data_IF_492216593746
#
_entry.id   IF_492216593746
#
_cell.length_a   1.000
_cell.length_b   1.000
_cell.length_c   1.000
_cell.angle_alpha   90.00
_cell.angle_beta   90.00
_cell.angle_gamma   90.00
#
_symmetry.space_group_name_H-M   'P 1'
#
loop_
_entity.id
_entity.type
_entity.pdbx_description
1 polymer ?
#
# COMPACT_ATOMS: atom_id res chain seq x y z
N UNK A 1 -29.32 -50.01 -41.43
CA UNK A 1 -28.30 -49.01 -41.15
C UNK A 1 -28.69 -47.97 -40.44
N UNK A 2 -28.27 -48.33 -38.83
CA UNK A 2 -29.06 -47.66 -37.70
C UNK A 2 -27.83 -45.97 -37.53
N UNK A 3 -28.73 -45.24 -37.41
CA UNK A 3 -28.11 -43.85 -37.46
C UNK A 3 -27.44 -43.69 -35.76
N UNK A 4 -26.25 -42.83 -35.93
CA UNK A 4 -25.59 -42.59 -34.78
C UNK A 4 -26.03 -41.11 -34.20
N UNK A 5 -26.63 -41.35 -33.59
CA UNK A 5 -26.78 -39.67 -32.46
C UNK A 5 -25.45 -38.91 -31.54
N UNK A 6 -24.92 -38.61 -31.89
CA UNK A 6 -23.58 -37.80 -30.85
C UNK A 6 -24.57 -36.97 -30.39
N UNK A 7 -24.92 -36.98 -29.28
CA UNK A 7 -25.82 -35.69 -28.40
C UNK A 7 -23.85 -35.46 -27.71
N UNK A 8 -23.59 -34.07 -27.69
CA UNK A 8 -22.55 -33.23 -27.43
C UNK A 8 -23.18 -33.00 -25.42
N UNK A 9 -22.43 -33.55 -24.86
CA UNK A 9 -22.20 -33.14 -23.47
C UNK A 9 -21.65 -32.19 -22.98
N UNK A 10 -22.41 -30.93 -22.61
CA UNK A 10 -21.65 -29.93 -21.93
C UNK A 10 -21.23 -30.01 -20.70
N UNK A 11 -20.71 -30.25 -19.95
CA UNK A 11 -19.42 -30.30 -18.72
C UNK A 11 -20.00 -28.53 -18.22
N UNK A 12 -20.84 -28.06 -17.76
CA UNK A 12 -20.63 -27.42 -16.99
C UNK A 12 -19.78 -26.87 -15.59
N UNK A 13 -18.98 -27.55 -15.43
CA UNK A 13 -17.82 -27.71 -14.55
C UNK A 13 -16.44 -26.83 -15.14
N UNK A 14 -16.50 -26.86 -16.48
CA UNK A 14 -15.61 -26.37 -17.22
C UNK A 14 -15.88 -24.52 -17.70
N UNK A 15 -17.00 -24.08 -17.11
CA UNK A 15 -17.46 -22.75 -17.35
C UNK A 15 -17.90 -22.14 -16.48
N UNK A 16 -17.32 -21.66 -14.83
CA UNK A 16 -17.94 -21.43 -13.66
C UNK A 16 -16.19 -20.32 -14.10
N UNK A 17 -16.88 -19.10 -13.88
CA UNK A 17 -15.41 -17.66 -13.13
C UNK A 17 -15.11 -18.21 -11.66
N UNK A 18 -13.81 -18.49 -11.38
CA UNK A 18 -13.49 -19.01 -10.55
C UNK A 18 -13.57 -17.54 -9.79
N UNK A 19 -14.91 -17.47 -8.75
CA UNK A 19 -14.95 -16.20 -8.34
C UNK A 19 -13.49 -15.75 -7.03
N UNK A 20 -12.95 -14.77 -7.67
CA UNK A 20 -11.21 -14.10 -6.92
C UNK A 20 -12.06 -14.41 -5.37
N UNK A 21 -11.45 -15.55 -4.95
CA UNK A 21 -11.46 -15.56 -3.12
C UNK A 21 -11.42 -14.20 -2.37
N UNK A 22 -12.65 -14.46 -1.71
CA UNK A 22 -12.79 -12.80 -0.38
C UNK A 22 -11.09 -12.52 0.08
N UNK A 23 -10.64 -13.58 0.02
CA UNK A 23 -8.92 -13.77 0.84
C UNK A 23 -8.33 -12.89 0.14
N UNK A 24 -8.63 -12.79 -1.34
CA UNK A 24 -7.02 -12.35 -2.19
C UNK A 24 -7.06 -10.96 -1.99
N UNK A 25 -8.07 -10.64 -2.43
CA UNK A 25 -8.71 -8.75 -1.96
C UNK A 25 -8.09 -8.35 -0.51
N UNK A 26 -8.53 -9.08 0.99
CA UNK A 26 -8.30 -8.54 1.68
C UNK A 26 -6.47 -8.46 1.61
N UNK A 27 -5.91 -9.86 1.38
CA UNK A 27 -4.38 -9.51 1.43
C UNK A 27 -4.15 -7.82 1.04
N UNK A 28 -4.62 -7.83 -0.57
CA UNK A 28 -3.98 -6.87 -1.39
C UNK A 28 -4.22 -5.38 -0.84
N UNK A 29 -5.34 -5.23 -0.09
CA UNK A 29 -5.88 -4.30 0.70
C UNK A 29 -5.21 -4.04 1.99
N UNK A 30 -4.85 -4.97 2.83
CA UNK A 30 -3.63 -5.04 3.88
C UNK A 30 -2.68 -4.66 3.49
N UNK A 31 -1.73 -5.16 2.56
CA UNK A 31 -0.54 -4.58 1.84
C UNK A 31 -0.64 -2.80 1.58
N UNK A 32 -1.72 -2.79 1.18
CA UNK A 32 -1.88 -1.34 0.84
C UNK A 32 -2.53 -0.50 2.19
N UNK A 33 -3.07 -0.82 3.11
CA UNK A 33 -3.32 -0.07 4.32
C UNK A 33 -1.41 0.01 4.81
N UNK A 34 -1.29 -1.09 5.39
CA UNK A 34 -0.15 -0.89 5.97
C UNK A 34 1.07 -0.58 5.17
N UNK A 35 1.47 -0.12 3.73
CA UNK A 35 2.32 0.59 3.28
C UNK A 35 1.65 2.10 3.67
N UNK A 36 0.96 2.29 3.75
CA UNK A 36 0.07 3.79 3.49
C UNK A 36 0.50 4.21 5.74
N UNK A 37 0.18 3.68 6.26
CA UNK A 37 0.74 3.34 8.09
C UNK A 37 1.84 3.90 7.68
N UNK A 38 2.95 2.81 6.99
CA UNK A 38 4.43 2.76 7.12
C UNK A 38 4.47 4.42 6.74
N UNK A 39 4.25 4.98 5.36
CA UNK A 39 4.44 6.50 4.82
C UNK A 39 3.81 7.58 5.93
N UNK A 40 2.95 7.37 6.56
CA UNK A 40 2.23 8.51 8.02
C UNK A 40 3.45 8.48 9.34
N UNK A 41 3.71 7.27 9.54
CA UNK A 41 4.77 6.86 10.18
C UNK A 41 6.14 7.60 10.10
N UNK A 42 6.62 7.58 8.74
CA UNK A 42 7.90 8.26 8.39
C UNK A 42 7.56 9.58 8.08
N UNK A 43 6.79 9.90 7.52
CA UNK A 43 5.78 11.62 7.45
C UNK A 43 6.30 12.48 9.10
N UNK A 44 6.08 11.42 9.87
CA UNK A 44 5.50 12.15 11.53
C UNK A 44 7.26 12.06 11.81
N UNK A 45 8.14 11.48 11.64
CA UNK A 45 9.41 11.28 11.85
C UNK A 45 10.42 12.24 11.41
N UNK A 46 9.83 12.34 9.96
CA UNK A 46 10.85 13.66 9.19
C UNK A 46 10.57 14.47 9.72
N UNK A 47 8.93 15.04 10.37
CA UNK A 47 8.60 16.37 10.63
C UNK A 47 10.09 16.66 12.24
N UNK A 48 9.83 15.82 12.48
CA UNK A 48 10.70 15.93 13.91
C UNK A 48 12.28 16.17 13.45
N UNK A 49 12.71 15.88 12.12
CA UNK A 49 13.88 16.26 12.12
C UNK A 49 13.89 17.14 11.26
N UNK A 50 13.11 17.44 10.37
CA UNK A 50 12.82 18.65 9.56
C UNK A 50 12.78 20.18 10.97
N UNK A 51 11.82 19.68 11.96
CA UNK A 51 11.33 21.02 13.10
C UNK A 51 13.15 21.63 13.55
N UNK A 52 14.33 20.75 13.53
CA UNK A 52 15.37 21.36 14.60
C UNK A 52 16.56 22.30 12.86
N UNK A 53 15.95 21.96 12.00
CA UNK A 53 16.18 22.40 10.83
C UNK A 53 15.67 23.93 10.93
N UNK A 54 16.51 25.13 11.72
CA UNK A 54 16.37 26.38 11.08
C UNK A 54 17.10 27.27 9.93
N UNK A 55 16.31 27.51 9.05
CA UNK A 55 16.25 28.03 7.63
C UNK A 55 17.38 29.08 8.01
N UNK A 56 18.56 28.55 8.36
CA UNK A 56 19.46 29.58 8.58
C UNK A 56 19.73 30.61 7.28
N UNK A 57 19.28 31.96 7.28
CA UNK A 57 19.59 32.93 6.06
C UNK A 57 18.37 33.90 6.18
N UNK A 58 19.07 35.41 5.27
CA UNK A 58 18.07 36.48 4.65
C UNK A 58 16.83 35.66 3.93
N UNK A 59 16.92 34.98 3.24
CA UNK A 59 16.07 34.13 2.55
C UNK A 59 15.23 33.05 2.96
N UNK A 60 15.79 32.75 4.30
CA UNK A 60 15.41 31.61 4.33
C UNK A 60 13.91 31.25 5.54
N UNK A 61 12.88 30.43 5.92
CA UNK A 61 12.28 30.17 6.80
C UNK A 61 10.67 30.68 7.08
N UNK A 62 10.30 31.47 6.13
CA UNK A 62 8.83 32.30 5.74
C UNK A 62 7.94 31.35 6.29
N UNK A 63 6.80 31.82 6.32
CA UNK A 63 5.62 30.65 6.57
C UNK A 63 5.10 30.08 5.01
N UNK A 64 5.31 30.83 4.03
CA UNK A 64 5.24 30.26 2.34
C UNK A 64 6.35 28.80 2.58
N UNK A 65 7.46 29.07 2.72
CA UNK A 65 8.54 27.91 2.33
C UNK A 65 7.90 26.98 3.72
N UNK A 66 7.60 27.05 4.62
CA UNK A 66 7.24 26.03 5.87
C UNK A 66 5.84 25.11 5.07
N UNK A 67 5.06 25.86 4.31
CA UNK A 67 4.23 25.25 3.61
C UNK A 67 4.83 24.20 2.57
N UNK A 68 5.39 24.44 1.76
CA UNK A 68 5.84 24.02 0.74
C UNK A 68 6.97 22.33 0.65
N UNK A 69 7.52 23.24 2.31
CA UNK A 69 8.55 22.04 3.14
C UNK A 69 7.86 21.12 3.29
N UNK A 70 6.70 20.45 4.06
CA UNK A 70 6.13 19.92 5.01
C UNK A 70 5.40 18.90 3.24
N UNK A 71 5.57 19.63 2.44
CA UNK A 71 4.50 18.88 0.96
C UNK A 71 5.43 18.46 0.39
N UNK A 72 6.85 19.09 0.22
CA UNK A 72 8.34 18.10 0.00
C UNK A 72 8.58 16.95 0.92
N UNK A 73 8.46 17.16 1.93
CA UNK A 73 8.42 15.85 3.06
C UNK A 73 7.70 14.93 2.92
N UNK A 74 6.05 14.56 2.78
CA UNK A 74 5.36 14.21 2.57
C UNK A 74 5.80 13.23 1.36
N UNK A 75 6.07 13.96 0.07
CA UNK A 75 6.54 13.35 -0.95
C UNK A 75 7.81 12.73 -0.54
N UNK A 76 8.74 12.91 -0.24
CA UNK A 76 9.71 12.23 0.31
C UNK A 76 9.40 11.24 1.22
N UNK A 77 8.99 11.03 2.21
CA UNK A 77 8.30 10.14 3.19
C UNK A 77 7.53 9.08 2.20
N UNK A 78 6.50 8.99 0.94
CA UNK A 78 6.04 7.88 0.18
C UNK A 78 6.93 7.74 -0.84
N UNK A 79 7.96 8.48 -1.31
CA UNK A 79 8.93 7.58 -2.40
C UNK A 79 9.85 6.96 -1.24
N UNK A 80 9.91 6.87 -0.10
CA UNK A 80 11.10 6.47 0.70
C UNK A 80 10.29 5.16 1.18
N UNK A 81 8.95 5.11 1.57
CA UNK A 81 8.42 3.96 1.59
C UNK A 81 7.76 2.59 0.44
N UNK A 82 7.71 3.36 -0.97
CA UNK A 82 7.55 2.85 -2.06
C UNK A 82 8.35 2.28 -2.96
N UNK A 83 9.86 2.75 -2.19
CA UNK A 83 11.00 2.06 -3.15
C UNK A 83 10.88 0.61 -3.04
N UNK A 84 11.30 -0.01 -4.14
CA UNK A 84 11.83 -1.43 -4.48
C UNK A 84 13.12 -1.51 -3.78
N UNK A 85 13.32 -2.63 -2.38
CA UNK A 85 14.62 -2.99 -2.01
C UNK A 85 14.84 -2.30 -0.56
N UNK A 86 13.83 -1.78 0.07
CA UNK A 86 13.17 -1.80 1.59
C UNK A 86 14.19 -0.36 2.16
N UNK A 87 13.73 0.73 1.74
CA UNK A 87 14.52 2.00 2.24
C UNK A 87 13.07 2.42 3.48
N UNK A 88 11.57 1.78 3.37
CA UNK A 88 11.23 1.93 4.69
C UNK A 88 11.70 1.03 5.52
N UNK A 89 11.29 1.56 7.36
CA UNK A 89 11.56 1.24 8.40
C UNK A 89 10.87 -0.52 8.33
N UNK A 90 10.22 -1.03 7.33
CA UNK A 90 10.23 -2.34 7.59
C UNK A 90 8.83 -2.86 8.52
N UNK A 91 7.99 -1.55 8.61
CA UNK A 91 6.97 -1.77 9.64
C UNK A 91 5.79 -2.19 8.97
N UNK A 92 5.34 -2.21 7.17
CA UNK A 92 4.47 -2.64 6.75
C UNK A 92 4.06 -4.37 6.60
N UNK A 93 5.36 -5.16 6.33
CA UNK A 93 4.61 -6.30 7.22
C UNK A 93 4.14 -6.78 8.30
N UNK A 94 4.73 -6.14 9.12
CA UNK A 94 4.33 -6.74 10.39
C UNK A 94 2.68 -6.31 10.55
N UNK A 95 2.56 -4.85 10.38
CA UNK A 95 1.04 -4.46 10.44
C UNK A 95 0.15 -5.03 9.20
N UNK A 96 0.55 -5.67 8.68
CA UNK A 96 -0.17 -6.59 7.37
C UNK A 96 -0.44 -7.70 7.78
N UNK A 97 0.45 -8.34 8.76
CA UNK A 97 0.31 -9.47 9.76
C UNK A 97 -1.21 -9.33 10.79
N UNK A 98 -0.84 -8.44 10.90
CA UNK A 98 -1.62 -7.66 12.26
C UNK A 98 -3.36 -7.64 12.05
N UNK A 99 -3.25 -6.63 10.45
CA UNK A 99 -4.57 -6.65 9.98
C UNK A 99 -5.11 -7.59 9.19
N UNK A 100 -4.66 -8.95 8.75
CA UNK A 100 -5.11 -9.85 8.91
C UNK A 100 -5.76 -11.13 9.85
N UNK A 101 -4.83 -11.06 10.42
CA UNK A 101 -5.28 -11.83 11.75
C UNK A 101 -6.42 -11.15 12.45
N UNK A 102 -6.76 -9.58 12.44
CA UNK A 102 -7.93 -9.20 13.19
C UNK A 102 -9.10 -9.36 12.42
N UNK A 103 -8.71 -9.67 10.97
CA UNK A 103 -9.71 -10.22 10.25
C UNK A 103 -10.21 -11.45 9.74
N UNK A 104 -9.46 -12.43 10.47
CA UNK A 104 -9.62 -13.70 10.98
C UNK A 104 -10.51 -13.83 12.09
N UNK A 105 -10.85 -13.14 12.84
CA UNK A 105 -12.35 -13.22 13.89
C UNK A 105 -13.84 -12.97 13.48
#
# INVERSE_FOLDING_TARGET
>A
MSAITTTPSFDPALAAPRAPTAQTTSIEKAAKTAKAFESQFVSQMYQHMFEGVEADGLFGGGTGEKMFRSLLIDEYAKMTTNRPGGSGFGIAPAIQKMLLKQQEV
#
